data_IF_534811765838
#
_entry.id   IF_534811765838
#
_cell.length_a   1.000
_cell.length_b   1.000
_cell.length_c   1.000
_cell.angle_alpha   90.00
_cell.angle_beta   90.00
_cell.angle_gamma   90.00
#
_symmetry.space_group_name_H-M   'P 1'
#
loop_
_entity.id
_entity.type
_entity.pdbx_description
1 polymer ?
#
# COMPACT_ATOMS: atom_id res chain seq x y z
N UNK A 1 -9.34 -17.70 -14.76
CA UNK A 1 -9.91 -18.54 -13.27
C UNK A 1 -8.44 -17.65 -12.15
N UNK A 2 -9.20 -17.68 -11.17
CA UNK A 2 -8.27 -16.38 -10.14
C UNK A 2 -7.84 -18.10 -9.70
N UNK A 3 -5.93 -17.94 -9.72
CA UNK A 3 -5.07 -18.60 -9.20
C UNK A 3 -4.45 -18.21 -6.90
N UNK A 4 -4.85 -16.89 -6.95
CA UNK A 4 -4.03 -16.29 -6.00
C UNK A 4 -5.13 -15.06 -5.38
N UNK A 5 -5.36 -14.89 -3.87
CA UNK A 5 -6.22 -13.89 -3.85
C UNK A 5 -4.98 -13.39 -2.90
N UNK A 6 -5.13 -12.07 -2.86
CA UNK A 6 -4.44 -11.45 -1.93
C UNK A 6 -4.90 -10.32 -1.31
N UNK A 7 -4.89 -10.23 0.50
CA UNK A 7 -5.74 -9.73 1.38
C UNK A 7 -4.83 -8.56 2.06
N UNK A 8 -4.76 -7.49 1.41
CA UNK A 8 -3.71 -6.63 1.78
C UNK A 8 -4.56 -5.45 3.12
N UNK A 9 -4.02 -5.07 4.15
CA UNK A 9 -4.04 -4.70 4.92
C UNK A 9 -4.46 -3.03 4.39
N UNK A 10 -3.74 -2.47 3.37
CA UNK A 10 -3.65 -0.84 3.04
C UNK A 10 -3.71 -1.08 1.55
N UNK A 11 -3.97 -0.17 0.84
CA UNK A 11 -4.11 0.10 -0.86
C UNK A 11 -2.66 0.53 -1.05
N UNK A 12 -1.99 0.86 -0.62
CA UNK A 12 -0.47 1.40 -1.16
C UNK A 12 -0.15 0.06 -1.39
N UNK A 13 0.10 -0.73 -0.33
CA UNK A 13 0.50 -2.26 0.03
C UNK A 13 -0.18 -3.27 -1.63
N UNK A 14 -1.75 -2.90 -1.23
CA UNK A 14 -2.32 -3.74 -2.46
C UNK A 14 -1.81 -3.73 -3.66
N UNK A 15 -1.71 -2.49 -3.79
CA UNK A 15 -0.32 -2.09 -5.22
C UNK A 15 0.69 -2.26 -5.30
N UNK A 16 1.39 -2.24 -4.46
CA UNK A 16 3.06 -2.78 -4.61
C UNK A 16 2.89 -4.48 -4.60
N UNK A 17 2.40 -4.59 -3.91
CA UNK A 17 1.96 -6.45 -4.21
C UNK A 17 1.49 -7.03 -5.48
N UNK A 18 0.27 -5.91 -5.84
CA UNK A 18 -0.13 -6.37 -6.95
C UNK A 18 0.33 -6.38 -8.45
N UNK A 19 1.60 -5.18 -7.86
CA UNK A 19 2.67 -4.75 -9.36
C UNK A 19 3.49 -5.99 -9.48
N UNK A 20 4.29 -7.01 -8.27
CA UNK A 20 5.00 -7.74 -8.73
C UNK A 20 4.73 -9.00 -9.50
N UNK A 21 3.15 -8.89 -9.64
CA UNK A 21 2.38 -10.23 -10.90
C UNK A 21 2.49 -9.38 -12.07
N UNK A 22 1.68 -8.06 -12.46
CA UNK A 22 1.42 -7.28 -13.30
C UNK A 22 2.58 -7.32 -13.86
N UNK A 23 3.83 -6.88 -13.66
CA UNK A 23 5.20 -6.51 -13.69
C UNK A 23 5.67 -7.80 -14.38
N UNK A 24 5.30 -8.96 -14.50
CA UNK A 24 5.28 -10.81 -15.04
C UNK A 24 4.51 -10.81 -16.13
N UNK A 25 3.65 -9.83 -16.12
CA UNK A 25 2.38 -9.99 -17.42
C UNK A 25 1.41 -10.75 -17.17
N UNK A 26 1.13 -11.28 -15.71
CA UNK A 26 -0.11 -11.44 -15.26
C UNK A 26 -0.88 -10.73 -15.12
N UNK A 27 -1.85 -11.09 -15.44
CA UNK A 27 -3.24 -10.21 -15.53
C UNK A 27 -3.58 -10.37 -13.94
N UNK A 28 -3.66 -8.93 -13.04
CA UNK A 28 -4.07 -8.17 -11.90
C UNK A 28 -4.71 -7.47 -11.52
N UNK A 29 -5.35 -6.97 -10.76
CA UNK A 29 -6.60 -6.40 -9.98
C UNK A 29 -6.12 -6.41 -8.75
N UNK A 30 -6.38 -5.07 -8.92
CA UNK A 30 -6.77 -4.72 -7.05
C UNK A 30 -8.06 -3.92 -7.02
N UNK A 31 -8.79 -4.02 -6.09
CA UNK A 31 -10.38 -3.74 -5.43
C UNK A 31 -10.18 -3.21 -4.20
N UNK A 32 -10.88 -3.01 -4.22
CA UNK A 32 -11.22 -1.62 -2.69
C UNK A 32 -12.58 -2.21 -2.17
N UNK A 33 -12.31 -2.33 -1.06
CA UNK A 33 -13.34 -3.09 -0.06
C UNK A 33 -13.87 -4.38 0.41
N UNK A 34 -14.65 -4.47 0.98
CA UNK A 34 -15.16 -5.79 1.29
C UNK A 34 -16.33 -6.37 0.49
N UNK A 35 -16.65 -6.15 -0.67
CA UNK A 35 -17.97 -6.41 -1.79
C UNK A 35 -17.14 -7.14 -2.69
N UNK A 36 -16.54 -8.10 -3.06
CA UNK A 36 -15.65 -8.19 -4.12
C UNK A 36 -16.62 -10.01 -4.72
N UNK A 37 -16.75 -10.00 -5.49
CA UNK A 37 -17.60 -11.22 -6.50
C UNK A 37 -16.59 -11.75 -7.14
N UNK A 38 -16.03 -12.68 -6.51
CA UNK A 38 -14.75 -13.87 -6.62
C UNK A 38 -15.16 -14.72 -7.86
N UNK A 39 -16.56 -14.71 -7.98
CA UNK A 39 -16.93 -15.91 -9.37
C UNK A 39 -17.19 -14.79 -10.87
N UNK A 40 -17.03 -13.64 -10.66
CA UNK A 40 -17.15 -12.92 -11.47
C UNK A 40 -15.55 -12.18 -12.65
N UNK A 41 -14.48 -12.53 -11.43
CA UNK A 41 -13.19 -12.20 -11.22
C UNK A 41 -12.57 -12.81 -12.48
N UNK A 42 -12.01 -12.27 -13.47
CA UNK A 42 -11.06 -12.51 -14.84
C UNK A 42 -10.11 -12.86 -15.02
N UNK A 43 -9.67 -11.85 -13.60
CA UNK A 43 -7.84 -11.65 -13.06
C UNK A 43 -7.59 -13.32 -13.19
N UNK A 44 -5.79 -13.56 -12.79
CA UNK A 44 -5.62 -14.05 -12.29
C UNK A 44 -4.80 -14.13 -11.02
N UNK A 45 -4.62 -13.10 -10.81
CA UNK A 45 -4.07 -12.31 -9.01
C UNK A 45 -5.12 -11.76 -8.61
N UNK A 46 -6.24 -11.40 -8.25
CA UNK A 46 -7.25 -10.65 -7.06
C UNK A 46 -6.37 -9.81 -5.94
N UNK A 47 -6.03 -8.80 -5.78
CA UNK A 47 -5.94 -8.15 -4.55
C UNK A 47 -7.02 -7.22 -3.81
N UNK A 48 -6.90 -7.71 -2.84
CA UNK A 48 -8.37 -7.01 -2.42
C UNK A 48 -7.40 -5.50 -1.18
N UNK A 49 -8.01 -4.44 -1.08
CA UNK A 49 -7.54 -3.94 -0.14
C UNK A 49 -8.41 -3.36 0.82
N UNK A 50 -8.04 -4.33 2.06
CA UNK A 50 -9.39 -4.22 3.27
C UNK A 50 -9.18 -3.28 3.94
N UNK A 51 -8.78 -2.19 3.96
CA UNK A 51 -8.22 -1.28 5.03
C UNK A 51 -8.60 -1.38 6.35
N UNK A 52 -7.60 -2.44 6.73
CA UNK A 52 -7.95 -3.06 8.30
C UNK A 52 -6.66 -2.86 9.08
N UNK A 53 -5.39 -1.80 8.79
CA UNK A 53 -4.47 -1.57 9.46
C UNK A 53 -4.95 -0.46 10.33
N UNK A 54 -6.08 0.41 10.22
CA UNK A 54 -6.81 1.27 11.53
C UNK A 54 -7.40 0.57 12.14
N UNK A 55 -8.17 -0.53 11.98
CA UNK A 55 -9.09 -0.74 12.76
C UNK A 55 -8.95 -1.35 13.77
N UNK A 56 -9.59 -1.56 14.92
CA UNK A 56 -9.66 -2.38 16.02
C UNK A 56 -9.60 -3.57 15.67
N UNK A 57 -8.26 -4.39 16.60
CA UNK A 57 -8.19 -6.07 16.26
C UNK A 57 -8.85 -6.79 16.00
N UNK A 58 -10.26 -6.69 16.74
CA UNK A 58 -11.69 -7.42 16.51
C UNK A 58 -12.35 -7.04 15.04
N UNK A 59 -12.83 -5.39 14.48
CA UNK A 59 -12.74 -5.62 13.66
C UNK A 59 -12.03 -6.02 11.95
N UNK A 60 -10.77 -5.82 11.96
CA UNK A 60 -9.70 -6.44 11.23
C UNK A 60 -10.10 -7.60 11.06
N UNK A 61 -10.04 -8.63 12.30
CA UNK A 61 -10.45 -10.09 11.96
C UNK A 61 -11.88 -9.90 11.55
N UNK A 62 -13.15 -9.80 11.90
CA UNK A 62 -13.64 -9.54 11.60
C UNK A 62 -13.79 -9.61 9.65
N UNK A 63 -13.27 -8.71 8.99
CA UNK A 63 -13.15 -8.53 7.81
C UNK A 63 -12.71 -9.24 7.19
N UNK A 64 -11.73 -10.11 7.51
CA UNK A 64 -10.15 -10.69 7.11
C UNK A 64 -10.81 -12.19 6.92
N UNK A 65 -11.67 -12.42 8.21
CA UNK A 65 -12.64 -14.01 8.31
C UNK A 65 -13.93 -14.07 7.53
N UNK A 66 -14.37 -12.66 7.36
CA UNK A 66 -15.45 -13.14 6.41
C UNK A 66 -15.09 -12.89 4.55
N UNK A 67 -14.01 -12.25 4.41
CA UNK A 67 -13.33 -12.48 2.82
C UNK A 67 -12.74 -14.09 2.67
N UNK A 68 -12.20 -14.16 3.65
CA UNK A 68 -11.66 -15.78 3.37
C UNK A 68 -12.70 -16.55 3.49
N UNK A 69 -13.68 -16.74 4.18
CA UNK A 69 -14.95 -17.75 3.92
C UNK A 69 -15.64 -17.57 2.54
N UNK A 70 -15.74 -16.05 2.18
CA UNK A 70 -16.73 -16.01 0.99
C UNK A 70 -15.38 -16.41 -0.28
N UNK A 71 -14.00 -16.28 -0.19
CA UNK A 71 -13.48 -16.80 -1.09
C UNK A 71 -13.48 -18.51 -1.52
N UNK A 72 -13.40 -18.87 -0.04
CA UNK A 72 -13.03 -20.38 -0.21
C UNK A 72 -14.82 -20.84 -0.78
N UNK A 73 -15.63 -20.38 -0.23
CA UNK A 73 -16.93 -20.96 -0.73
C UNK A 73 -17.28 -20.36 -2.64
N UNK A 74 -16.09 -19.68 -3.56
CA UNK A 74 -16.15 -19.20 -4.39
C UNK A 74 -14.85 -20.42 -5.10
N UNK A 75 -14.27 -21.33 -4.38
CA UNK A 75 -13.65 -22.45 -4.92
C UNK A 75 -12.08 -21.44 -5.05
N UNK A 76 -11.48 -20.29 -4.89
CA UNK A 76 -10.42 -19.95 -4.44
C UNK A 76 -9.54 -20.84 -3.39
N UNK A 77 -8.57 -21.49 -3.95
CA UNK A 77 -7.49 -22.31 -3.77
C UNK A 77 -6.33 -21.27 -2.72
N UNK A 78 -5.62 -20.91 -3.30
CA UNK A 78 -4.80 -20.02 -2.21
C UNK A 78 -4.82 -19.02 -1.98
N UNK A 79 -5.05 -18.22 -0.94
CA UNK A 79 -4.65 -16.94 -0.12
C UNK A 79 -3.39 -16.45 0.24
N UNK A 80 -2.71 -15.46 0.12
CA UNK A 80 -1.94 -14.83 0.47
C UNK A 80 -2.66 -13.12 1.48
N UNK A 81 -2.06 -13.33 2.44
CA UNK A 81 -2.13 -12.17 3.52
C UNK A 81 -1.06 -11.57 3.26
N UNK A 82 -1.31 -10.37 2.53
CA UNK A 82 0.11 -9.32 2.56
C UNK A 82 -0.75 -8.24 4.55
N UNK A 83 0.84 -8.09 4.56
CA UNK A 83 0.69 -7.45 5.43
C UNK A 83 1.93 -6.11 5.75
N UNK A 84 2.11 -5.01 6.33
CA UNK A 84 2.83 -3.61 6.25
C UNK A 84 4.27 -4.51 6.69
N UNK A 85 5.43 -4.19 5.78
CA UNK A 85 6.50 -4.45 5.70
C UNK A 85 7.53 -3.95 7.26
N UNK A 86 7.11 -2.63 8.11
CA UNK A 86 7.32 -2.64 9.09
C UNK A 86 6.84 -2.94 10.79
N UNK A 87 5.60 -3.94 10.07
CA UNK A 87 4.91 -4.54 11.24
C UNK A 87 3.90 -3.97 11.78
N UNK A 88 3.10 -2.89 11.05
CA UNK A 88 2.09 -1.78 11.64
C UNK A 88 1.14 -2.79 11.46
N UNK A 89 -0.06 -1.83 12.44
CA UNK A 89 -1.59 -2.43 12.15
C UNK A 89 -1.74 -3.78 12.54
N UNK A 90 -3.10 -4.81 12.64
CA UNK A 90 -3.68 -5.90 12.97
C UNK A 90 -2.75 -7.05 12.64
N UNK A 91 -1.68 -7.28 12.63
CA UNK A 91 -1.07 -8.48 12.05
C UNK A 91 -1.59 -10.03 12.45
N UNK A 92 -1.20 -9.73 13.83
CA UNK A 92 -1.83 -11.04 14.86
C UNK A 92 -3.01 -11.35 14.59
N UNK A 93 -4.04 -10.58 14.62
CA UNK A 93 -5.60 -10.54 14.74
C UNK A 93 -6.11 -10.85 13.26
N UNK A 94 -5.06 -10.57 12.06
CA UNK A 94 -5.55 -10.97 10.47
C UNK A 94 -5.29 -12.40 10.55
N UNK A 95 -3.98 -12.75 10.98
CA UNK A 95 -3.53 -13.93 10.64
C UNK A 95 -3.94 -15.24 11.07
N UNK A 96 -4.51 -14.80 12.57
CA UNK A 96 -5.41 -16.04 13.14
C UNK A 96 -6.79 -16.29 12.43
N UNK A 97 -7.30 -14.62 12.24
CA UNK A 97 -8.74 -14.63 11.10
C UNK A 97 -8.37 -15.73 9.52
N UNK A 98 -7.96 -15.65 9.49
CA UNK A 98 -6.81 -16.49 7.53
C UNK A 98 -7.15 -17.85 8.60
N UNK A 99 -5.89 -18.38 9.13
CA UNK A 99 -5.79 -19.36 10.15
C UNK A 99 -7.20 -20.32 10.05
N UNK A 100 -7.90 -19.78 11.62
CA UNK A 100 -9.03 -20.17 11.61
C UNK A 100 -9.90 -20.31 10.83
N UNK A 101 -10.47 -19.39 10.26
CA UNK A 101 -11.53 -19.36 9.13
C UNK A 101 -11.23 -20.50 7.80
N UNK A 102 -9.77 -20.65 7.89
CA UNK A 102 -9.46 -21.63 6.58
C UNK A 102 -9.63 -23.23 7.06
N UNK A 103 -9.54 -23.04 8.30
CA UNK A 103 -9.33 -24.46 8.83
C UNK A 103 -8.23 -25.43 8.51
N UNK A 104 -7.28 -24.39 8.00
CA UNK A 104 -5.90 -24.89 7.71
C UNK A 104 -5.04 -25.10 9.00
N UNK A 105 -3.92 -25.65 9.24
CA UNK A 105 -3.48 -26.07 10.83
C UNK A 105 -2.54 -25.16 11.15
N UNK A 106 -1.90 -24.73 9.71
CA UNK A 106 -0.68 -23.39 9.34
C UNK A 106 -0.36 -22.86 8.62
N UNK A 107 -0.02 -21.77 9.05
CA UNK A 107 -0.09 -20.36 8.32
C UNK A 107 1.76 -19.60 8.10
N UNK A 108 2.39 -20.19 7.36
CA UNK A 108 3.45 -19.77 6.82
C UNK A 108 3.58 -18.07 6.77
N UNK A 109 4.60 -17.52 7.80
CA UNK A 109 4.65 -16.17 7.82
C UNK A 109 6.25 -15.36 7.07
N UNK A 110 6.93 -14.73 6.43
CA UNK A 110 7.61 -14.10 5.74
C UNK A 110 7.75 -12.76 5.56
N UNK A 111 7.80 -12.17 6.84
CA UNK A 111 7.59 -10.66 7.14
C UNK A 111 8.54 -9.57 6.69
N UNK A 112 9.91 -10.28 6.22
CA UNK A 112 11.09 -9.83 5.57
C UNK A 112 10.98 -9.09 4.24
N UNK A 113 11.70 -8.05 3.83
CA UNK A 113 11.53 -7.42 2.45
C UNK A 113 12.89 -6.66 2.61
N UNK A 114 14.22 -7.55 1.96
CA UNK A 114 15.89 -7.66 2.27
C UNK A 114 16.38 -6.25 1.46
N UNK A 115 15.39 -5.90 0.21
CA UNK A 115 15.38 -5.09 -1.29
C UNK A 115 15.74 -3.63 -0.14
N UNK A 116 14.52 -3.24 0.63
CA UNK A 116 14.24 -2.14 1.31
C UNK A 116 15.02 -2.33 2.96
N UNK A 117 15.92 -3.09 3.09
CA UNK A 117 16.62 -3.18 3.81
C UNK A 117 15.89 -3.31 5.86
N UNK A 118 14.51 -4.16 5.31
CA UNK A 118 13.61 -4.71 5.92
C UNK A 118 13.95 -6.09 6.55
N UNK A 119 14.82 -6.52 7.63
CA UNK A 119 14.89 -7.79 7.52
C UNK A 119 14.26 -8.53 8.87
N UNK A 120 14.31 -10.11 8.59
CA UNK A 120 14.11 -10.72 10.16
C UNK A 120 15.23 -11.61 10.57
N UNK A 121 15.45 -11.81 11.87
CA UNK A 121 16.69 -12.40 12.58
C UNK A 121 16.39 -13.34 13.87
N UNK A 122 16.96 -14.34 14.17
CA UNK A 122 16.37 -14.86 15.78
C UNK A 122 14.83 -14.45 16.00
N UNK A 123 13.99 -14.57 14.57
CA UNK A 123 12.46 -13.75 15.04
C UNK A 123 12.35 -12.68 15.57
N UNK A 124 13.52 -11.93 15.68
CA UNK A 124 13.60 -10.35 15.63
C UNK A 124 13.59 -9.24 14.10
N UNK A 125 12.54 -8.70 13.78
CA UNK A 125 12.09 -7.69 12.64
C UNK A 125 13.41 -6.55 13.23
N UNK A 126 13.96 -6.21 11.92
CA UNK A 126 14.99 -5.00 11.73
C UNK A 126 14.60 -4.18 10.54
N UNK A 127 15.12 -2.85 11.07
CA UNK A 127 14.48 -1.80 9.64
C UNK A 127 15.72 -1.19 9.45
N UNK A 128 16.95 -1.60 8.48
CA UNK A 128 18.15 -0.15 8.71
C UNK A 128 18.94 -0.47 9.55
N UNK A 129 18.74 -1.99 10.01
CA UNK A 129 20.30 -2.22 10.63
C UNK A 129 19.67 -2.27 12.42
N UNK A 130 18.62 -1.18 12.61
CA UNK A 130 17.85 -1.42 13.73
C UNK A 130 16.83 -2.03 14.13
N UNK A 131 16.56 -2.67 15.13
CA UNK A 131 15.14 -2.76 15.44
C UNK A 131 14.04 -2.59 15.45
N UNK A 132 12.85 -2.95 14.81
CA UNK A 132 11.38 -2.10 14.31
C UNK A 132 11.13 -0.62 15.44
N UNK A 133 11.08 -0.88 16.84
CA UNK A 133 10.52 -0.20 18.12
C UNK A 133 11.76 0.51 17.57
N UNK A 134 13.06 0.93 17.82
CA UNK A 134 14.26 1.63 17.60
C UNK A 134 13.75 2.62 16.37
N UNK A 135 13.24 2.43 15.20
CA UNK A 135 12.87 2.90 14.19
C UNK A 135 11.88 3.81 13.92
N UNK A 136 11.69 4.27 12.94
CA UNK A 136 10.65 5.77 12.98
C UNK A 136 9.30 5.43 13.16
N UNK A 137 9.16 3.85 12.64
CA UNK A 137 7.76 2.95 12.93
C UNK A 137 7.16 2.50 14.36
N UNK A 138 8.23 2.76 15.29
CA UNK A 138 8.27 2.56 16.55
C UNK A 138 7.25 3.83 17.77
N UNK A 139 7.31 4.85 16.61
CA UNK A 139 7.24 6.11 17.18
C UNK A 139 6.61 6.96 16.12
N UNK A 140 5.46 5.87 15.25
CA UNK A 140 3.96 6.74 14.35
C UNK A 140 3.60 6.60 15.66
N UNK A 141 2.93 8.26 15.35
CA UNK A 141 1.79 8.61 16.18
C UNK A 141 0.81 7.89 15.68
N UNK A 142 0.46 7.28 15.11
CA UNK A 142 -0.80 6.83 14.78
C UNK A 142 -0.69 4.96 14.91
N UNK A 143 0.22 4.78 14.89
CA UNK A 143 0.37 3.23 15.12
C UNK A 143 2.07 2.59 15.09
N UNK A 144 2.58 2.67 16.59
CA UNK A 144 3.31 2.74 16.65
C UNK A 144 3.96 1.18 17.14
N UNK A 145 4.69 0.66 16.27
CA UNK A 145 4.87 -0.59 16.46
C UNK A 145 5.82 -0.89 17.76
N UNK A 146 5.07 -1.97 19.00
CA UNK A 146 5.59 -2.15 20.11
C UNK A 146 6.47 -3.10 20.55
N UNK A 147 6.36 -4.35 19.58
CA UNK A 147 7.14 -5.50 20.10
C UNK A 147 8.37 -5.58 18.66
N UNK A 148 9.44 -5.86 18.55
CA UNK A 148 10.60 -6.47 17.74
C UNK A 148 10.74 -7.52 17.65
N UNK A 149 10.23 -8.51 18.27
CA UNK A 149 9.93 -9.86 18.61
C UNK A 149 8.43 -10.31 17.49
N UNK A 150 8.54 -10.81 16.65
CA UNK A 150 7.44 -11.28 15.65
C UNK A 150 6.27 -12.06 16.35
N UNK A 151 6.79 -12.94 17.39
CA UNK A 151 6.47 -13.61 17.77
C UNK A 151 5.37 -12.68 19.10
N UNK A 152 5.97 -11.70 19.72
CA UNK A 152 5.28 -11.09 20.79
C UNK A 152 4.32 -10.33 20.10
N UNK A 153 4.75 -9.58 19.17
CA UNK A 153 3.53 -8.85 18.25
C UNK A 153 2.40 -9.77 18.01
N UNK A 154 2.39 -10.58 17.62
CA UNK A 154 1.11 -11.29 17.07
C UNK A 154 0.59 -11.88 18.22
N UNK A 155 1.20 -12.31 19.15
CA UNK A 155 0.62 -12.96 20.76
C UNK A 155 -0.66 -12.02 21.35
N UNK A 156 -0.11 -10.72 21.39
CA UNK A 156 -0.62 -9.11 21.91
C UNK A 156 -2.13 -9.12 20.90
N UNK A 157 -2.38 -9.88 19.96
CA UNK A 157 -3.46 -9.61 19.05
C UNK A 157 -4.49 -10.74 19.18
N UNK A 158 -3.71 -12.16 19.34
CA UNK A 158 -4.25 -13.46 19.32
C UNK A 158 -3.62 -14.53 20.51
N UNK A 159 -4.32 -15.09 20.59
CA UNK A 159 -3.94 -16.83 21.43
C UNK A 159 -3.40 -17.90 20.28
N UNK A 160 -3.40 -17.77 19.34
CA UNK A 160 -3.00 -18.46 18.44
C UNK A 160 -1.66 -18.47 18.54
N UNK A 161 -0.73 -19.91 18.49
CA UNK A 161 0.50 -20.16 18.75
C UNK A 161 1.30 -19.71 17.80
N UNK A 162 2.32 -18.93 17.62
CA UNK A 162 3.29 -18.68 16.99
C UNK A 162 4.66 -18.85 16.97
N UNK A 163 5.50 -19.23 16.09
CA UNK A 163 7.07 -20.09 16.10
C UNK A 163 7.80 -19.59 15.42
N UNK A 164 8.90 -19.15 15.69
CA UNK A 164 9.83 -18.50 15.24
C UNK A 164 10.50 -19.86 14.76
N UNK A 165 11.24 -19.76 13.27
CA UNK A 165 11.97 -20.56 12.78
C UNK A 165 13.52 -19.91 12.07
N UNK A 166 14.89 -20.36 11.82
CA UNK A 166 15.68 -20.00 10.89
C UNK A 166 15.28 -20.09 9.39
N UNK A 167 15.65 -18.68 8.35
CA UNK A 167 15.60 -19.39 7.47
C UNK A 167 15.64 -21.47 6.32
N UNK A 168 14.28 -21.22 5.89
CA UNK A 168 14.71 -23.11 5.67
C UNK A 168 15.83 -23.31 4.65
N UNK A 169 16.43 -23.70 4.66
CA UNK A 169 17.45 -24.74 3.41
C UNK A 169 16.76 -25.51 2.80
N UNK A 170 17.23 -25.38 1.48
CA UNK A 170 16.82 -26.33 0.25
C UNK A 170 16.70 -27.67 0.64
N UNK A 171 15.59 -28.59 0.41
CA UNK A 171 15.74 -30.10 1.39
C UNK A 171 15.12 -29.97 2.72
N UNK A 172 15.14 -29.26 3.68
CA UNK A 172 14.64 -28.89 4.86
C UNK A 172 12.68 -29.32 4.55
N UNK A 173 12.45 -29.57 5.82
CA UNK A 173 11.27 -29.91 5.87
C UNK A 173 10.77 -28.77 6.54
N UNK A 174 9.66 -28.43 5.75
CA UNK A 174 8.44 -26.94 6.97
C UNK A 174 8.24 -27.78 8.25
N UNK A 175 8.48 -27.31 9.08
CA UNK A 175 7.65 -27.28 10.70
C UNK A 175 6.75 -28.35 10.76
N UNK A 176 6.55 -29.11 11.90
CA UNK A 176 5.18 -29.09 11.92
C UNK A 176 4.17 -28.63 12.69
N UNK A 177 4.70 -27.95 13.83
CA UNK A 177 4.12 -26.72 14.93
C UNK A 177 2.53 -26.39 14.23
N UNK A 178 1.62 -26.42 14.73
CA UNK A 178 0.08 -25.94 14.42
C UNK A 178 0.27 -24.55 14.76
N UNK A 179 0.26 -22.96 13.67
CA UNK A 179 -0.46 -22.52 14.16
C UNK A 179 0.56 -21.34 13.34
N UNK A 180 0.81 -20.45 13.70
CA UNK A 180 1.83 -18.81 12.52
C UNK A 180 3.35 -19.23 12.73
N UNK A 181 3.76 -19.76 11.85
CA UNK A 181 4.81 -20.38 11.08
C UNK A 181 6.04 -18.95 10.81
N UNK A 182 6.47 -18.59 11.54
CA UNK A 182 7.75 -17.04 11.44
C UNK A 182 9.21 -17.55 10.35
N UNK A 183 9.21 -17.21 9.59
CA UNK A 183 10.52 -17.41 9.08
C UNK A 183 11.39 -16.60 8.79
N UNK A 184 12.94 -16.75 9.54
CA UNK A 184 13.92 -15.85 9.52
C UNK A 184 14.10 -15.02 7.86
N UNK A 185 14.65 -14.50 7.46
CA UNK A 185 15.47 -13.91 6.14
C UNK A 185 15.78 -12.54 6.17
N UNK A 186 16.97 -12.37 5.82
CA UNK A 186 18.31 -11.55 5.77
C UNK A 186 18.60 -10.61 4.49
N UNK A 187 18.40 -12.02 3.23
CA UNK A 187 18.48 -11.81 2.08
C UNK A 187 16.84 -12.19 0.90
N UNK A 188 17.17 -11.81 0.03
CA UNK A 188 16.15 -12.81 -1.29
C UNK A 188 16.76 -14.18 -1.38
N UNK A 189 17.86 -14.59 -1.30
CA UNK A 189 18.17 -16.00 -1.15
C UNK A 189 17.44 -16.68 -0.19
N UNK A 190 17.27 -16.15 0.93
CA UNK A 190 16.82 -16.50 2.37
C UNK A 190 15.26 -16.86 1.86
N UNK A 191 14.26 -15.64 1.42
CA UNK A 191 13.24 -15.56 0.98
C UNK A 191 12.81 -16.87 0.00
N UNK A 192 13.92 -17.19 -1.02
CA UNK A 192 13.28 -17.84 -2.20
C UNK A 192 13.78 -19.10 -1.46
N UNK A 193 14.96 -19.57 -0.46
CA UNK A 193 15.20 -20.98 -0.42
C UNK A 193 13.64 -21.31 1.02
N UNK A 194 13.16 -20.35 1.93
CA UNK A 194 12.15 -20.64 2.36
C UNK A 194 10.96 -21.12 1.44
N UNK A 195 10.73 -20.30 0.50
CA UNK A 195 10.16 -20.56 -0.35
C UNK A 195 9.98 -21.95 -1.08
N UNK A 196 10.85 -21.96 -1.84
CA UNK A 196 11.17 -23.14 -2.51
C UNK A 196 11.22 -24.27 -1.26
N UNK A 197 11.21 -24.98 -0.43
CA UNK A 197 10.76 -25.69 0.97
C UNK A 197 9.43 -25.64 0.60
N UNK A 198 8.57 -24.65 1.25
CA UNK A 198 7.15 -24.22 1.69
C UNK A 198 6.37 -24.90 0.47
N UNK A 199 7.13 -24.56 -0.91
CA UNK A 199 6.28 -25.10 -2.31
C UNK A 199 6.86 -26.56 -2.96
N UNK A 200 7.59 -27.34 -2.29
CA UNK A 200 7.73 -28.51 -2.63
C UNK A 200 6.76 -29.45 -2.85
N UNK A 201 5.74 -29.65 -1.72
CA UNK A 201 4.81 -30.33 -1.60
C UNK A 201 3.63 -29.81 -2.14
N UNK A 202 3.39 -28.90 -3.25
CA UNK A 202 2.95 -28.45 -4.18
C UNK A 202 2.57 -26.95 -3.21
N UNK A 203 1.35 -26.48 -3.80
CA UNK A 203 0.62 -24.86 -3.62
C UNK A 203 0.39 -24.53 -2.44
N UNK A 204 0.91 -23.66 -1.13
CA UNK A 204 0.45 -23.82 -0.32
C UNK A 204 -1.05 -23.31 -0.46
N UNK A 205 -2.27 -23.36 0.67
CA UNK A 205 -3.27 -22.95 0.43
C UNK A 205 -3.09 -21.45 1.30
N UNK A 206 -2.51 -21.29 2.51
CA UNK A 206 -1.92 -20.13 3.00
C UNK A 206 -0.79 -19.43 2.86
N UNK A 207 -0.83 -18.50 2.67
CA UNK A 207 0.64 -17.62 2.80
C UNK A 207 0.54 -16.75 3.76
N UNK A 208 1.86 -15.79 4.14
CA UNK A 208 1.54 -14.34 4.64
C UNK A 208 2.93 -13.67 4.44
N UNK A 209 2.99 -12.37 4.18
CA UNK A 209 4.44 -11.81 4.01
C UNK A 209 3.79 -10.37 3.60
N UNK A 210 4.89 -9.66 3.16
CA UNK A 210 5.29 -8.36 2.78
C UNK A 210 5.31 -8.52 1.22
N UNK A 211 5.38 -7.24 0.47
CA UNK A 211 5.62 -7.56 -1.20
C UNK A 211 6.94 -8.05 -1.17
N UNK A 212 7.76 -8.43 -0.89
CA UNK A 212 9.28 -8.86 -0.51
C UNK A 212 9.39 -10.41 -1.24
N UNK A 213 8.46 -11.23 -0.12
CA UNK A 213 7.90 -12.15 -0.44
C UNK A 213 7.05 -12.96 -1.62
N UNK A 214 5.95 -11.77 -1.86
CA UNK A 214 4.73 -11.73 -2.74
C UNK A 214 5.74 -11.75 -4.08
N UNK A 215 6.87 -10.73 -4.34
CA UNK A 215 8.11 -10.84 -5.49
C UNK A 215 8.45 -12.39 -6.30
N UNK A 216 8.38 -12.76 -5.15
CA UNK A 216 8.83 -14.65 -5.32
C UNK A 216 7.49 -15.38 -6.16
N UNK A 217 6.04 -14.57 -5.69
CA UNK A 217 4.98 -15.92 -6.20
C UNK A 217 5.05 -16.35 -7.50
N UNK A 218 5.26 -15.53 -7.89
CA UNK A 218 5.03 -15.83 -9.50
C UNK A 218 6.04 -17.21 -10.32
N UNK A 219 7.25 -17.22 -9.85
CA UNK A 219 8.42 -18.07 -10.21
C UNK A 219 7.63 -19.16 -9.37
N UNK A 220 7.56 -19.13 -7.80
CA UNK A 220 7.04 -20.66 -7.39
C UNK A 220 5.70 -21.15 -7.79
N UNK A 221 5.15 -20.14 -7.83
CA UNK A 221 3.48 -20.84 -8.40
C UNK A 221 3.62 -20.94 -10.23
N UNK A 222 4.86 -20.83 -10.26
CA UNK A 222 5.22 -22.10 -11.76
C UNK A 222 3.67 -20.68 -13.18
N UNK A 223 3.55 -19.61 -12.84
CA UNK A 223 2.82 -18.73 -13.48
C UNK A 223 3.43 -18.11 -14.52
N UNK A 224 3.19 -18.88 -15.70
CA UNK A 224 3.96 -18.87 -16.95
C UNK A 224 3.45 -17.60 -18.09
N UNK A 225 2.45 -16.88 -18.39
CA UNK A 225 2.32 -16.10 -18.83
C UNK A 225 3.43 -14.69 -18.50
N UNK A 226 4.44 -14.83 -18.94
CA UNK A 226 5.24 -13.29 -18.22
C UNK A 226 5.32 -12.71 -20.31
N UNK A 227 4.48 -11.81 -20.24
CA UNK A 227 4.29 -11.40 -21.00
C UNK A 227 5.58 -9.52 -20.75
N UNK A 228 6.54 -8.89 -21.60
CA UNK A 228 6.93 -7.77 -21.48
C UNK A 228 5.92 -6.88 -21.17
N UNK A 229 6.00 -6.00 -20.42
CA UNK A 229 4.81 -5.00 -20.04
C UNK A 229 5.93 -3.73 -20.05
N UNK A 230 5.19 -3.25 -21.18
CA UNK A 230 5.63 -1.85 -21.83
C UNK A 230 5.11 -0.86 -20.82
N UNK A 231 5.94 0.30 -20.04
CA UNK A 231 5.25 1.65 -19.78
C UNK A 231 4.85 2.18 -21.18
N UNK A 232 2.97 2.70 -20.54
CA UNK A 232 2.42 3.36 -21.25
C UNK A 232 2.84 4.91 -21.47
N UNK A 233 2.88 5.55 -23.25
CA UNK A 233 2.94 6.85 -22.89
C UNK A 233 2.51 7.96 -21.98
N UNK A 234 2.95 8.26 -21.37
CA UNK A 234 1.95 9.49 -19.95
C UNK A 234 1.86 10.66 -20.61
N UNK A 235 1.12 11.65 -19.84
CA UNK A 235 1.29 13.11 -19.84
C UNK A 235 2.59 13.65 -19.73
N UNK A 236 3.37 14.27 -20.32
CA UNK A 236 4.47 14.84 -19.56
C UNK A 236 4.63 15.70 -18.33
N UNK A 237 3.15 16.81 -18.11
CA UNK A 237 2.98 17.20 -17.32
C UNK A 237 2.50 16.27 -15.78
N UNK A 238 3.43 16.86 -14.89
CA UNK A 238 3.03 15.48 -13.56
C UNK A 238 2.36 16.53 -12.91
N UNK A 239 1.49 15.98 -11.99
CA UNK A 239 1.04 16.31 -10.43
C UNK A 239 1.46 16.12 -9.30
N UNK A 240 2.27 16.06 -8.46
CA UNK A 240 2.24 15.49 -7.45
C UNK A 240 0.88 15.70 -6.22
N UNK A 241 0.31 15.07 -5.90
CA UNK A 241 -0.25 15.20 -4.45
C UNK A 241 0.12 14.47 -3.62
N UNK A 242 0.70 14.94 -2.30
CA UNK A 242 0.82 14.63 -0.95
C UNK A 242 0.12 14.81 0.34
N UNK A 243 -0.23 13.56 0.62
CA UNK A 243 -1.00 13.32 1.81
C UNK A 243 -0.13 12.82 3.10
N UNK A 244 1.36 13.11 2.71
CA UNK A 244 2.21 11.90 3.67
C UNK A 244 2.99 13.07 4.77
N UNK A 245 3.30 12.76 5.40
CA UNK A 245 3.73 13.09 6.46
C UNK A 245 5.25 12.58 6.61
N UNK A 246 5.92 11.68 6.22
CA UNK A 246 6.76 10.78 6.54
C UNK A 246 7.84 11.90 5.69
N UNK A 247 8.70 11.66 6.53
CA UNK A 247 10.17 12.51 6.32
C UNK A 247 11.05 11.94 4.91
N UNK A 248 11.07 11.35 4.64
CA UNK A 248 11.73 10.85 3.27
C UNK A 248 10.92 11.56 1.98
N UNK A 249 9.17 11.32 1.96
CA UNK A 249 8.59 12.44 1.54
C UNK A 249 8.83 13.26 1.38
N UNK A 250 8.48 14.30 2.59
CA UNK A 250 8.80 15.89 2.65
C UNK A 250 9.99 16.23 2.41
N UNK A 251 11.40 15.62 2.36
CA UNK A 251 12.48 15.66 1.59
C UNK A 251 12.66 15.71 0.12
N UNK A 252 11.77 14.56 -0.57
CA UNK A 252 11.81 14.78 -1.84
C UNK A 252 10.83 16.00 -2.37
N UNK A 253 9.89 16.29 -1.55
CA UNK A 253 9.00 17.62 -2.15
C UNK A 253 9.93 18.80 -1.98
N UNK A 254 10.84 19.38 -0.86
CA UNK A 254 11.69 20.06 -0.79
C UNK A 254 12.47 20.18 -2.08
N UNK A 255 13.45 19.10 -2.43
CA UNK A 255 14.34 18.99 -3.68
C UNK A 255 13.51 19.09 -4.72
N UNK A 256 12.25 19.03 -5.02
CA UNK A 256 11.59 19.10 -5.87
C UNK A 256 11.11 20.65 -6.10
N UNK A 257 10.49 20.96 -5.61
CA UNK A 257 10.49 22.98 -5.22
C UNK A 257 11.85 23.55 -5.56
N UNK A 258 13.45 22.89 -5.26
CA UNK A 258 14.12 23.72 -5.11
C UNK A 258 14.55 23.62 -6.77
N UNK A 259 14.41 22.30 -7.63
CA UNK A 259 14.28 22.02 -8.74
C UNK A 259 13.13 22.08 -9.94
N UNK A 260 12.48 23.43 -9.65
CA UNK A 260 11.57 23.70 -10.53
C UNK A 260 10.16 23.87 -10.55
N UNK A 261 9.75 22.97 -9.62
CA UNK A 261 8.54 22.10 -9.01
C UNK A 261 7.59 23.48 -8.55
N UNK A 262 6.23 24.03 -9.25
CA UNK A 262 5.25 24.43 -8.59
C UNK A 262 4.59 24.06 -7.38
N UNK A 263 4.69 24.52 -6.20
CA UNK A 263 4.49 23.69 -5.28
C UNK A 263 3.14 24.51 -4.45
N UNK A 264 2.02 24.10 -3.98
CA UNK A 264 0.87 24.54 -3.23
C UNK A 264 0.46 23.93 -1.91
N UNK A 265 0.76 24.73 -0.61
CA UNK A 265 0.52 24.13 0.34
C UNK A 265 -0.84 24.75 0.99
N UNK A 266 -1.61 23.31 0.96
CA UNK A 266 -3.47 23.73 1.16
C UNK A 266 -3.44 24.51 2.71
N UNK A 267 -4.24 25.46 2.98
CA UNK A 267 -4.19 25.92 4.15
C UNK A 267 -5.41 24.79 4.71
N UNK A 268 -5.50 25.08 6.58
CA UNK A 268 -6.09 23.81 7.46
C UNK A 268 -7.46 24.12 6.90
N UNK A 269 -7.98 25.25 6.42
CA UNK A 269 -9.38 25.29 6.28
C UNK A 269 -9.77 24.86 4.89
N UNK A 270 -8.71 24.69 3.88
CA UNK A 270 -8.91 24.01 2.63
C UNK A 270 -8.69 22.51 2.98
N UNK A 271 -8.71 22.48 3.75
CA UNK A 271 -8.10 20.50 4.41
C UNK A 271 -9.50 20.32 5.36
N UNK A 272 -9.62 21.02 6.15
CA UNK A 272 -10.75 20.54 7.29
C UNK A 272 -12.43 21.18 6.92
N UNK A 273 -12.53 22.48 6.33
CA UNK A 273 -13.77 22.75 6.13
C UNK A 273 -14.52 21.91 5.58
N UNK A 274 -16.04 21.15 6.38
CA UNK A 274 -16.47 20.53 5.31
C UNK A 274 -17.29 21.08 4.15
N UNK A 275 -17.22 20.76 3.02
CA UNK A 275 -17.68 21.46 1.71
C UNK A 275 -16.75 22.30 1.14
N UNK A 276 -15.47 22.76 1.55
CA UNK A 276 -14.92 23.46 1.08
C UNK A 276 -14.57 23.93 -0.17
N UNK A 277 -14.41 22.97 -0.96
CA UNK A 277 -14.52 22.99 -2.27
C UNK A 277 -15.93 23.19 -3.17
N UNK A 278 -16.69 23.06 -2.77
CA UNK A 278 -18.27 23.44 -3.13
C UNK A 278 -18.61 25.03 -3.04
N UNK A 279 -17.86 25.38 -2.15
CA UNK A 279 -18.06 26.92 -2.17
C UNK A 279 -17.32 28.12 -3.05
N UNK A 280 -17.90 29.17 -2.77
CA UNK A 280 -17.30 30.51 -3.75
C UNK A 280 -15.67 30.13 -3.52
N UNK A 281 -15.43 30.46 -2.47
CA UNK A 281 -13.80 30.29 -2.11
C UNK A 281 -13.01 29.21 -2.37
N UNK A 282 -13.74 28.40 -2.30
CA UNK A 282 -13.36 26.78 -3.20
C UNK A 282 -13.29 26.88 -4.60
N UNK A 283 -14.09 27.47 -5.26
CA UNK A 283 -14.07 27.30 -6.82
C UNK A 283 -12.92 28.39 -7.01
N UNK A 284 -12.67 29.64 -6.79
CA UNK A 284 -11.63 30.33 -6.85
C UNK A 284 -10.27 29.64 -6.34
N UNK A 285 -10.47 28.99 -5.23
CA UNK A 285 -9.04 28.28 -5.36
C UNK A 285 -8.68 27.20 -6.20
N UNK A 286 -9.92 26.43 -6.72
CA UNK A 286 -10.00 25.23 -8.25
C UNK A 286 -9.40 25.95 -9.53
N UNK A 287 -9.63 27.22 -9.65
CA UNK A 287 -9.47 28.22 -11.18
C UNK A 287 -8.17 28.18 -10.53
N UNK A 288 -7.35 28.46 -9.42
CA UNK A 288 -6.24 29.12 -8.68
C UNK A 288 -4.86 27.89 -9.57
N UNK A 289 -5.37 26.72 -8.90
CA UNK A 289 -5.39 25.61 -9.36
C UNK A 289 -4.99 25.13 -10.69
N UNK A 290 -6.25 25.36 -11.12
CA UNK A 290 -6.34 24.88 -12.44
C UNK A 290 -4.58 26.44 -14.22
N UNK A 291 -4.95 27.34 -13.22
CA UNK A 291 -3.95 28.06 -14.03
C UNK A 291 -2.91 27.78 -13.61
N UNK A 292 -2.27 27.40 -11.92
CA UNK A 292 -1.02 26.98 -11.64
C UNK A 292 -0.32 25.69 -12.70
N UNK A 293 -1.74 24.96 -13.03
CA UNK A 293 -1.53 23.20 -13.70
C UNK A 293 -0.95 23.85 -15.43
N UNK A 294 -1.64 24.48 -15.69
CA UNK A 294 -1.96 25.29 -17.03
C UNK A 294 -0.66 26.16 -17.37
N UNK A 295 0.15 26.54 -16.53
CA UNK A 295 1.29 27.34 -16.60
C UNK A 295 2.58 26.74 -16.08
N UNK A 296 2.46 25.56 -15.57
CA UNK A 296 3.84 24.97 -14.91
C UNK A 296 3.45 22.92 -15.29
N UNK A 297 4.70 22.74 -15.69
CA UNK A 297 4.54 21.04 -16.46
C UNK A 297 4.56 20.38 -15.13
N UNK A 298 4.91 21.26 -13.88
CA UNK A 298 5.77 20.16 -12.95
C UNK A 298 4.94 20.95 -11.68
N UNK A 299 3.97 20.17 -10.79
CA UNK A 299 3.57 21.27 -9.68
C UNK A 299 3.36 20.11 -8.46
N UNK A 300 3.41 20.26 -7.20
CA UNK A 300 2.85 19.81 -6.11
C UNK A 300 1.86 20.87 -5.79
N UNK A 301 1.01 19.45 -4.96
CA UNK A 301 -0.03 20.29 -3.81
C UNK A 301 -0.18 18.98 -2.38
N UNK A 302 0.50 19.58 -1.42
CA UNK A 302 0.47 19.05 -0.78
C UNK A 302 -0.39 19.71 0.68
N UNK A 303 -0.49 18.22 2.03
CA UNK A 303 -1.70 19.10 3.21
C UNK A 303 -0.59 19.27 4.38
N UNK A 304 0.62 19.07 4.14
CA UNK A 304 2.20 19.60 5.09
C UNK A 304 1.92 21.23 5.33
N UNK A 305 2.01 21.75 6.90
CA UNK A 305 1.79 22.97 6.73
C UNK A 305 3.56 23.75 6.76
N UNK A 306 3.23 25.08 6.37
CA UNK A 306 4.59 25.36 6.32
C UNK A 306 5.92 25.38 7.79
N UNK A 307 6.70 24.55 7.91
CA UNK A 307 7.22 25.19 9.38
C UNK A 307 6.55 23.89 10.46
N UNK A 308 6.08 23.33 9.87
CA UNK A 308 5.25 22.03 10.96
C UNK A 308 3.85 22.10 10.83
N UNK A 309 3.18 20.72 11.40
CA UNK A 309 1.89 20.96 11.25
C UNK A 309 1.04 21.30 12.34
N UNK A 310 1.38 21.87 13.06
CA UNK A 310 1.11 22.74 14.50
C UNK A 310 -0.25 23.80 13.92
N UNK A 311 -0.67 24.35 12.81
CA UNK A 311 -1.17 25.02 12.60
C UNK A 311 -2.79 24.41 11.98
N UNK A 312 -2.59 23.13 11.51
CA UNK A 312 -3.67 22.31 11.02
C UNK A 312 -4.34 21.80 12.32
N UNK A 313 -3.22 21.18 13.17
CA UNK A 313 -3.55 20.52 14.56
C UNK A 313 -4.46 21.52 15.33
N UNK A 314 -3.97 23.05 15.61
CA UNK A 314 -4.60 23.51 16.21
C UNK A 314 -5.82 23.83 15.80
N UNK A 315 -6.04 24.43 14.53
CA UNK A 315 -7.54 24.59 13.60
C UNK A 315 -8.39 23.12 13.99
N UNK A 316 -7.80 22.06 13.67
CA UNK A 316 -8.57 20.71 13.97
C UNK A 316 -8.99 20.79 15.37
N UNK A 317 -8.16 21.06 16.67
CA UNK A 317 -8.72 20.98 18.30
C UNK A 317 -9.75 22.02 18.18
N UNK A 318 -9.65 23.12 17.84
CA UNK A 318 -10.36 24.35 17.65
C UNK A 318 -12.33 24.02 17.43
N UNK A 319 -11.89 22.62 16.65
CA UNK A 319 -13.72 22.36 15.80
C UNK A 319 -13.28 21.06 16.71
N UNK A 320 -13.09 20.72 17.84
CA UNK A 320 -13.32 19.54 18.43
C UNK A 320 -13.01 17.87 17.39
N UNK A 321 -12.33 17.98 16.78
CA UNK A 321 -11.61 17.04 15.46
C UNK A 321 -10.66 16.52 16.75
N UNK A 322 -10.98 15.30 16.70
CA UNK A 322 -9.81 14.03 17.04
C UNK A 322 -8.99 13.55 15.54
N UNK A 323 -7.98 13.16 16.63
CA UNK A 323 -6.68 12.62 15.57
C UNK A 323 -7.28 11.62 14.03
N UNK A 324 -8.01 11.08 14.54
CA UNK A 324 -8.92 10.50 13.44
C UNK A 324 -10.04 10.74 12.56
N UNK A 325 -10.44 12.25 13.33
CA UNK A 325 -11.01 13.21 12.36
C UNK A 325 -10.54 14.20 11.84
N UNK A 326 -9.35 13.96 12.10
CA UNK A 326 -8.31 15.03 11.16
C UNK A 326 -7.54 14.33 10.23
N UNK A 327 -7.19 13.56 10.47
CA UNK A 327 -6.79 12.53 9.16
C UNK A 327 -7.46 11.96 7.74
N UNK A 328 -8.82 11.79 8.53
CA UNK A 328 -10.06 11.48 7.52
C UNK A 328 -10.22 12.69 6.96
N UNK A 329 -10.21 13.86 7.63
CA UNK A 329 -10.83 14.72 6.97
C UNK A 329 -10.10 15.39 5.90
N UNK A 330 -8.69 15.91 6.08
CA UNK A 330 -7.84 15.98 5.39
C UNK A 330 -7.63 15.17 4.22
N UNK A 331 -7.87 13.78 3.96
CA UNK A 331 -7.94 12.77 3.49
C UNK A 331 -9.20 13.25 2.59
N UNK A 332 -10.46 13.20 2.81
CA UNK A 332 -11.61 13.44 2.12
C UNK A 332 -11.43 14.70 1.27
N UNK A 333 -10.89 15.68 1.90
CA UNK A 333 -10.76 17.33 1.52
C UNK A 333 -9.92 17.06 0.42
N UNK A 334 -9.13 16.29 0.29
CA UNK A 334 -8.38 16.30 -1.02
C UNK A 334 -8.83 15.48 -2.15
N UNK A 335 -9.34 14.01 -2.00
CA UNK A 335 -10.08 13.18 -2.50
C UNK A 335 -11.30 14.60 -3.05
N UNK A 336 -12.11 15.22 -2.39
CA UNK A 336 -13.01 15.93 -3.12
C UNK A 336 -12.24 17.13 -3.92
N UNK A 337 -11.32 17.63 -4.11
CA UNK A 337 -10.43 18.68 -4.89
C UNK A 337 -9.70 17.74 -5.76
N UNK A 338 -9.87 16.28 -5.65
CA UNK A 338 -9.02 15.52 -7.30
C UNK A 338 -10.32 15.50 -8.26
N UNK A 339 -11.62 14.66 -7.54
CA UNK A 339 -12.43 14.66 -8.44
C UNK A 339 -13.15 15.78 -8.90
N UNK A 340 -12.63 16.98 -8.38
CA UNK A 340 -13.20 18.49 -9.30
C UNK A 340 -11.98 18.46 -10.36
N UNK A 341 -10.57 18.02 -10.22
CA UNK A 341 -9.27 17.97 -11.19
C UNK A 341 -9.69 17.54 -11.96
N UNK A 342 -9.98 15.98 -11.71
CA UNK A 342 -10.16 15.18 -12.92
C UNK A 342 -11.05 15.12 -14.25
N UNK A 343 -11.66 16.62 -14.20
CA UNK A 343 -12.28 17.11 -15.49
C UNK A 343 -11.41 18.11 -16.09
N UNK A 344 -10.41 18.43 -15.63
CA UNK A 344 -9.59 19.85 -15.82
C UNK A 344 -8.81 19.61 -17.37
N UNK A 345 -8.29 19.63 -18.34
CA UNK A 345 -7.72 19.81 -19.65
C UNK A 345 -6.27 20.18 -18.93
N UNK A 346 -6.17 20.63 -17.53
CA UNK A 346 -4.54 21.19 -17.25
C UNK A 346 -4.66 20.02 -16.39
N UNK A 347 -5.39 19.03 -16.18
CA UNK A 347 -4.41 17.41 -15.59
C UNK A 347 -3.72 16.88 -16.27
N UNK A 348 -2.60 16.37 -16.34
CA UNK A 348 -1.83 15.92 -16.88
C UNK A 348 -1.33 14.64 -16.16
N UNK A 349 -0.22 14.05 -15.63
CA UNK A 349 0.16 12.26 -15.20
C UNK A 349 -0.02 12.73 -13.47
N UNK A 350 -0.91 12.30 -13.19
CA UNK A 350 -0.97 12.21 -11.32
C UNK A 350 -0.29 11.44 -11.02
N UNK A 351 0.65 11.92 -9.58
CA UNK A 351 1.29 11.05 -8.76
C UNK A 351 0.29 11.08 -7.16
N UNK A 352 0.21 10.34 -6.45
CA UNK A 352 -0.65 10.40 -5.40
C UNK A 352 0.56 9.58 -4.70
N UNK A 353 0.83 10.23 -2.69
CA UNK A 353 1.41 9.70 -2.24
C UNK A 353 0.98 10.17 -0.98
N UNK A 354 0.60 8.46 -0.04
CA UNK A 354 -0.24 8.47 1.17
C UNK A 354 -1.51 7.80 0.90
N UNK A 355 -1.71 6.66 1.28
CA UNK A 355 -2.70 5.55 1.10
C UNK A 355 -3.78 6.01 1.55
N UNK A 356 -3.87 6.67 2.56
CA UNK A 356 -5.46 7.42 2.34
C UNK A 356 -5.91 8.38 1.20
N UNK A 357 -5.13 9.12 0.93
CA UNK A 357 -5.15 9.95 -0.01
C UNK A 357 -5.31 9.27 -1.69
N UNK A 358 -4.89 8.79 -1.69
CA UNK A 358 -5.46 7.70 -3.21
C UNK A 358 -6.64 7.14 -2.89
N UNK A 359 -6.84 6.44 -1.59
CA UNK A 359 -8.27 5.59 -1.40
C UNK A 359 -9.19 7.00 -1.71
N UNK A 360 -8.76 7.83 -1.00
CA UNK A 360 -10.06 8.94 -0.94
C UNK A 360 -10.49 9.89 -2.45
N UNK A 361 -9.09 9.79 -2.59
CA UNK A 361 -8.90 10.40 -4.15
C UNK A 361 -10.36 9.14 -5.05
N UNK A 362 -10.08 8.14 -4.67
CA UNK A 362 -10.31 6.87 -6.20
C UNK A 362 -12.02 7.04 -5.27
N UNK A 363 -12.69 6.75 -4.43
CA UNK A 363 -13.66 6.75 -3.73
C UNK A 363 -14.47 8.41 -4.01
N UNK A 364 -13.95 9.23 -4.28
CA UNK A 364 -14.23 10.36 -4.80
C UNK A 364 -15.08 10.87 -6.18
N UNK A 365 -14.14 9.61 -6.77
CA UNK A 365 -14.20 9.49 -8.46
C UNK A 365 -15.09 8.23 -8.74
N UNK A 366 -15.71 7.77 -7.70
CA UNK A 366 -16.32 6.45 -7.63
C UNK A 366 -15.33 5.31 -8.78
N UNK A 367 -13.70 5.51 -8.05
CA UNK A 367 -13.28 4.49 -8.77
C UNK A 367 -13.20 2.94 -7.78
N UNK A 368 -13.16 1.74 -8.29
CA UNK A 368 -13.55 0.83 -7.03
C UNK A 368 -12.23 -0.32 -6.82
N UNK A 369 -11.54 -0.51 -8.88
CA UNK A 369 -10.67 -1.21 -9.35
C UNK A 369 -9.47 -0.57 -9.69
N UNK A 370 -8.52 -1.11 -9.93
CA UNK A 370 -7.33 -0.33 -10.24
C UNK A 370 -6.60 -1.68 -10.99
N UNK A 371 -5.79 -0.98 -12.12
CA UNK A 371 -4.92 -2.74 -12.82
C UNK A 371 -3.31 -1.65 -12.36
N UNK A 372 -2.78 -2.73 -11.88
CA UNK A 372 -1.06 -2.30 -11.75
C UNK A 372 -0.60 -2.59 -13.14
N UNK A 373 0.16 -1.40 -13.61
CA UNK A 373 0.96 -1.83 -14.49
C UNK A 373 2.10 -2.45 -14.47
N UNK A 374 3.38 -0.96 -13.82
CA UNK A 374 4.60 -1.36 -13.52
C UNK A 374 5.31 -1.27 -12.53
N UNK A 375 6.34 -1.55 -11.87
CA UNK A 375 6.71 -0.99 -10.68
C UNK A 375 7.83 0.04 -11.62
N UNK A 376 7.50 1.55 -11.08
CA UNK A 376 8.35 2.74 -11.69
C UNK A 376 9.81 2.43 -10.98
N UNK A 377 9.84 2.60 -9.45
CA UNK A 377 11.03 2.55 -8.89
C UNK A 377 10.55 1.73 -7.42
N UNK A 378 11.09 1.42 -6.60
CA UNK A 378 10.72 0.35 -5.80
C UNK A 378 9.24 0.96 -4.23
N UNK A 379 8.52 0.64 -4.48
CA UNK A 379 7.31 1.74 -3.85
C UNK A 379 6.71 2.11 -4.94
N UNK A 380 6.90 2.72 -6.10
CA UNK A 380 6.48 3.59 -7.14
C UNK A 380 5.35 2.83 -8.20
N UNK A 381 4.25 2.80 -7.78
CA UNK A 381 3.90 1.94 -8.81
C UNK A 381 2.87 2.60 -9.70
N UNK A 382 2.80 2.64 -11.14
CA UNK A 382 1.89 2.95 -12.27
C UNK A 382 0.79 1.82 -12.27
N UNK A 383 -0.65 2.74 -12.39
CA UNK A 383 -1.46 1.82 -12.36
C UNK A 383 -2.65 2.66 -13.01
N UNK A 384 -3.54 1.96 -13.38
CA UNK A 384 -4.30 2.46 -14.94
C UNK A 384 -6.03 1.95 -14.44
N UNK A 385 -6.84 2.82 -14.75
CA UNK A 385 -8.73 2.34 -14.27
C UNK A 385 -9.15 3.23 -15.31
N UNK A 386 -10.35 2.63 -15.03
CA UNK A 386 -11.50 3.36 -16.43
C UNK A 386 -12.16 4.37 -15.81
N UNK A 387 -12.13 5.85 -16.01
CA UNK A 387 -13.07 6.90 -15.57
C UNK A 387 -13.97 7.88 -16.76
N UNK A 388 -15.23 7.56 -16.23
CA UNK A 388 -16.00 7.96 -17.73
C UNK A 388 -15.64 7.28 -18.98
N UNK A 389 -15.28 6.10 -18.83
CA UNK A 389 -15.17 5.06 -20.06
C UNK A 389 -13.47 5.20 -20.75
N UNK A 390 -13.00 6.48 -20.61
CA UNK A 390 -11.52 6.63 -20.74
C UNK A 390 -10.56 5.76 -19.87
N UNK A 391 -9.32 5.38 -20.70
CA UNK A 391 -8.13 5.15 -19.18
C UNK A 391 -7.44 5.99 -18.70
N UNK A 392 -7.48 5.76 -18.19
CA UNK A 392 -6.33 6.91 -17.45
C UNK A 392 -5.37 6.32 -16.38
N UNK A 393 -4.34 7.19 -15.62
CA UNK A 393 -3.24 6.63 -15.20
C UNK A 393 -2.81 7.10 -14.03
N UNK A 394 -2.18 6.64 -12.52
CA UNK A 394 -2.28 7.20 -11.54
C UNK A 394 -0.97 6.58 -11.03
N UNK A 395 0.08 7.21 -10.53
CA UNK A 395 1.39 7.09 -9.66
C UNK A 395 1.02 7.04 -8.95
N UNK A 396 1.68 5.79 -8.08
CA UNK A 396 1.25 5.92 -6.09
C UNK A 396 2.22 5.35 -5.76
N UNK A 397 2.96 6.40 -4.58
CA UNK A 397 3.85 6.61 -3.69
C UNK A 397 3.61 5.91 -2.49
N UNK A 398 4.62 4.79 -1.82
CA UNK A 398 4.39 4.76 -0.48
C UNK A 398 5.15 5.95 0.06
N UNK A 399 4.98 5.80 1.37
CA UNK A 399 5.61 7.42 2.16
C UNK A 399 7.06 6.79 2.28
N UNK A 400 7.24 5.98 2.74
CA UNK A 400 8.60 5.62 3.41
C UNK A 400 9.74 4.93 2.37
N UNK A 401 9.72 5.72 0.83
CA UNK A 401 10.20 4.84 -0.33
C UNK A 401 11.02 5.87 -1.14
N UNK A 402 12.23 5.30 -1.45
CA UNK A 402 12.49 6.19 -2.72
C UNK A 402 13.86 6.71 -2.12
N UNK A 403 14.86 7.37 -2.92
CA UNK A 403 15.91 8.68 -2.75
C UNK A 403 15.40 10.01 -2.52
N UNK A 404 16.34 11.22 -2.30
CA UNK A 404 15.86 12.42 -2.07
C UNK A 404 15.29 12.96 -3.74
N UNK A 405 15.75 12.74 -4.88
CA UNK A 405 15.49 13.31 -6.28
C UNK A 405 14.60 12.60 -6.57
N UNK A 406 14.10 11.55 -6.23
CA UNK A 406 12.77 10.33 -6.46
C UNK A 406 11.75 11.50 -7.74
N UNK A 407 11.18 12.07 -7.45
CA UNK A 407 10.13 12.95 -8.08
C UNK A 407 11.03 13.82 -9.10
N UNK A 408 12.23 14.19 -9.48
CA UNK A 408 12.83 14.21 -10.49
C UNK A 408 12.78 13.57 -11.47
N UNK A 409 13.26 12.64 -11.27
CA UNK A 409 14.09 11.34 -11.96
C UNK A 409 12.75 10.43 -12.87
N UNK A 410 11.76 10.56 -11.99
CA UNK A 410 9.94 10.42 -12.41
C UNK A 410 9.55 11.51 -13.48
N UNK A 411 9.60 12.54 -12.98
CA UNK A 411 8.83 13.90 -14.12
C UNK A 411 9.95 13.62 -15.46
N UNK A 412 11.26 13.32 -15.56
CA UNK A 412 12.36 13.19 -16.20
C UNK A 412 11.88 11.80 -17.23
N UNK A 413 11.99 11.14 -16.68
CA UNK A 413 11.25 9.89 -17.32
C UNK A 413 9.94 9.83 -17.74
N UNK A 414 9.24 10.32 -17.57
CA UNK A 414 7.78 10.57 -17.74
C UNK A 414 7.98 11.62 -19.19
N UNK A 415 8.96 12.12 -19.25
CA UNK A 415 8.44 13.82 -20.26
C UNK A 415 9.37 13.12 -21.34
N UNK A 416 10.88 11.95 -21.21
CA UNK A 416 11.45 11.22 -22.16
C UNK A 416 10.64 10.27 -22.98
N UNK A 417 9.47 10.02 -23.15
CA UNK A 417 8.75 8.98 -23.57
C UNK A 417 7.74 9.77 -24.18
#
# INVERSE_FOLDING_TARGET
MLLLLILADDFTGALDTGVQFAACGIPTRVVVGEQVDFAANDAAVLVVDTETRHLSAAKAYAVIAKLTREAMSAGVFSIYKKTDSALRGNIGAELSALLKTSGERRLPFLPAFPQIDRVTRDGVHYISGVPVTESPFGIDPFEPVRHARVTELIGEQTDVPAYSFPTLKEGEAVPEQEGILIFDAGSLDDLASTGRALFRNGRPRLMAGCAGFAALLPDLMKMTERRTVTMPKLDPRLLVVCGSVNSITLRQLDVAEQNGFSRLRLTPRQKLDPGYWESENGKETLQGINEMLAANPRCIIETNDEGGNQPTADYAAARGLDLEGLRVGIASSIGHMLGKLFTSPALGTLLLTGGDTLLQCMNCVDIKELEPVCEMEKGVVLARFTYRGCTRYVITKSGGFGHEKLLLDLADRIAAK
#
